data_IF_848754150433
#
_entry.id   IF_848754150433
#
_cell.length_a   1.000
_cell.length_b   1.000
_cell.length_c   1.000
_cell.angle_alpha   90.00
_cell.angle_beta   90.00
_cell.angle_gamma   90.00
#
_symmetry.space_group_name_H-M   'P 1'
#
loop_
_entity.id
_entity.type
_entity.pdbx_description
1 polymer ?
#
# COMPACT_ATOMS: atom_id res chain seq x y z
N UNK A 1 -8.78 -10.53 30.18
CA UNK A 1 -8.38 -9.50 28.76
C UNK A 1 -8.36 -9.54 27.72
N UNK A 2 -9.23 -9.73 26.70
CA UNK A 2 -8.93 -10.04 25.50
C UNK A 2 -7.93 -9.67 24.96
N UNK A 3 -6.82 -10.30 23.92
CA UNK A 3 -6.46 -9.65 23.13
C UNK A 3 -7.47 -9.91 21.55
N UNK A 4 -6.85 -8.64 20.84
CA UNK A 4 -7.61 -8.92 19.98
C UNK A 4 -7.61 -9.68 18.95
N UNK A 5 -6.25 -10.22 18.83
CA UNK A 5 -5.31 -11.10 17.79
C UNK A 5 -5.99 -12.58 18.76
N UNK A 6 -6.59 -13.18 18.45
CA UNK A 6 -6.97 -14.98 19.32
C UNK A 6 -6.55 -15.88 18.58
N UNK A 7 -5.84 -17.06 18.99
CA UNK A 7 -5.23 -17.75 18.79
C UNK A 7 -5.84 -18.53 16.95
N UNK A 8 -6.98 -18.26 17.21
CA UNK A 8 -7.77 -19.00 16.01
C UNK A 8 -7.38 -17.85 14.67
N UNK A 9 -7.22 -16.84 14.71
CA UNK A 9 -7.37 -15.52 14.00
C UNK A 9 -5.67 -16.01 13.39
N UNK A 10 -4.45 -16.27 14.63
CA UNK A 10 -3.03 -16.19 14.51
C UNK A 10 -2.74 -17.07 13.24
N UNK A 11 -3.40 -17.96 13.31
CA UNK A 11 -3.39 -19.17 12.21
C UNK A 11 -3.51 -18.66 10.72
N UNK A 12 -4.82 -17.92 10.66
CA UNK A 12 -5.21 -17.29 9.66
C UNK A 12 -4.61 -16.16 9.19
N UNK A 13 -3.76 -15.58 10.06
CA UNK A 13 -2.36 -14.34 9.78
C UNK A 13 -1.40 -14.67 9.47
N UNK A 14 -1.10 -16.18 9.83
CA UNK A 14 0.10 -16.73 9.28
C UNK A 14 0.23 -17.28 8.02
N UNK A 15 -1.25 -17.77 7.71
CA UNK A 15 -1.10 -17.97 6.15
C UNK A 15 -1.10 -16.84 5.27
N UNK A 16 -2.00 -15.87 5.50
CA UNK A 16 -2.28 -14.54 4.98
C UNK A 16 -0.85 -14.17 4.84
N UNK A 17 0.14 -13.99 6.01
CA UNK A 17 1.77 -13.50 5.61
C UNK A 17 2.29 -14.32 4.48
N UNK A 18 2.09 -15.84 4.77
CA UNK A 18 3.21 -16.94 3.95
C UNK A 18 2.24 -16.21 2.19
N UNK A 19 1.52 -16.27 2.31
CA UNK A 19 0.69 -15.95 1.41
C UNK A 19 0.73 -14.44 0.60
N UNK A 20 1.50 -13.47 0.93
CA UNK A 20 1.20 -12.37 0.94
C UNK A 20 0.36 -11.45 0.41
N UNK A 21 -0.67 -11.58 1.31
CA UNK A 21 -2.22 -11.08 0.74
C UNK A 21 -2.07 -9.70 0.78
N UNK A 22 -2.27 -9.24 -0.28
CA UNK A 22 -3.10 -7.46 -0.11
C UNK A 22 -4.03 -7.30 0.31
N UNK A 23 -3.68 -6.58 1.03
CA UNK A 23 -4.90 -5.87 1.95
C UNK A 23 -4.87 -4.36 1.51
N UNK A 24 -6.34 -3.69 2.52
CA UNK A 24 -6.34 -2.41 1.39
C UNK A 24 -7.06 -1.78 3.02
N UNK A 25 -6.55 -0.59 3.08
CA UNK A 25 -6.84 0.17 4.85
C UNK A 25 -7.03 1.56 4.89
N UNK A 26 -7.57 2.34 5.42
CA UNK A 26 -7.25 3.76 5.39
C UNK A 26 -6.60 3.83 6.21
N UNK A 27 -5.46 5.13 6.27
CA UNK A 27 -4.45 5.39 7.22
C UNK A 27 -5.34 6.75 7.71
N UNK A 28 -5.23 6.35 9.06
CA UNK A 28 -6.15 6.79 10.36
C UNK A 28 -4.97 7.52 11.32
N UNK A 29 -4.06 7.22 11.47
CA UNK A 29 -2.79 8.15 12.09
C UNK A 29 -1.67 8.10 11.68
N UNK A 30 -0.58 9.32 12.05
CA UNK A 30 0.81 8.70 11.79
C UNK A 30 1.25 9.32 13.67
N UNK A 31 2.41 8.16 13.37
CA UNK A 31 3.29 8.55 15.10
C UNK A 31 4.84 8.24 15.30
N UNK A 32 5.50 8.21 15.92
CA UNK A 32 7.10 7.94 16.07
C UNK A 32 7.15 6.65 17.04
N UNK A 33 8.12 6.38 16.77
CA UNK A 33 8.67 5.55 17.84
C UNK A 33 10.06 6.46 18.98
N UNK A 34 9.85 5.59 20.09
CA UNK A 34 10.68 5.94 20.88
C UNK A 34 12.31 6.65 20.12
N UNK A 35 12.92 5.75 19.25
CA UNK A 35 13.95 6.23 18.43
C UNK A 35 13.31 7.46 17.34
N UNK A 36 12.57 7.65 17.24
CA UNK A 36 12.24 9.00 16.37
C UNK A 36 11.97 8.01 14.57
N UNK A 37 11.54 6.99 14.90
CA UNK A 37 10.89 6.08 13.39
C UNK A 37 9.85 6.69 12.98
N UNK A 38 9.46 7.27 12.07
CA UNK A 38 8.21 7.31 11.66
C UNK A 38 7.07 6.17 11.23
N UNK A 39 6.01 6.27 11.57
CA UNK A 39 5.01 5.28 11.10
C UNK A 39 3.68 5.75 10.42
N UNK A 40 2.90 5.00 9.80
CA UNK A 40 1.34 5.37 10.46
C UNK A 40 0.56 3.76 10.06
N UNK A 41 -0.33 4.47 11.00
CA UNK A 41 -1.59 3.59 11.37
C UNK A 41 -2.91 3.18 10.19
N UNK A 42 -3.12 1.90 9.93
CA UNK A 42 -4.24 1.80 9.17
C UNK A 42 -4.79 0.31 10.62
N UNK A 43 -6.19 -0.19 9.65
CA UNK A 43 -6.44 -1.38 10.32
C UNK A 43 -6.96 -2.81 9.79
N UNK A 44 -6.64 -3.39 9.92
CA UNK A 44 -6.50 -4.94 9.15
C UNK A 44 -8.17 -4.91 8.81
N UNK A 45 -8.44 -5.19 7.40
CA UNK A 45 -10.27 -4.86 7.30
C UNK A 45 -10.44 -6.75 7.60
N UNK A 46 -11.85 -6.88 7.46
CA UNK A 46 -12.62 -7.93 7.78
C UNK A 46 -12.32 -8.48 6.39
N UNK A 47 -11.53 -9.95 6.67
CA UNK A 47 -11.55 -10.73 5.21
C UNK A 47 -12.11 -12.19 5.64
N UNK A 48 -13.18 -12.25 5.26
CA UNK A 48 -13.90 -13.63 5.53
C UNK A 48 -13.48 -14.67 4.94
N UNK A 49 -13.07 -14.92 3.59
CA UNK A 49 -12.60 -15.55 2.71
C UNK A 49 -11.47 -16.14 3.41
N UNK A 50 -10.64 -15.54 4.26
CA UNK A 50 -9.59 -15.55 5.14
C UNK A 50 -9.50 -16.24 6.24
N UNK A 51 -10.99 -15.85 6.66
CA UNK A 51 -11.21 -16.21 8.20
C UNK A 51 -11.00 -15.23 9.00
N UNK A 52 -10.67 -13.95 8.59
CA UNK A 52 -10.20 -12.76 9.59
C UNK A 52 -11.41 -11.60 9.86
N UNK A 53 -11.53 -11.30 11.24
CA UNK A 53 -12.76 -10.80 11.16
C UNK A 53 -12.36 -8.90 11.46
N UNK A 54 -11.00 -8.98 11.27
CA UNK A 54 -10.33 -7.29 11.16
C UNK A 54 -10.37 -6.80 12.27
N UNK A 55 -10.42 -5.53 12.14
CA UNK A 55 -9.87 -4.31 13.49
C UNK A 55 -8.64 -3.96 14.19
N UNK A 56 -7.89 -5.37 13.79
CA UNK A 56 -6.69 -5.14 14.06
C UNK A 56 -5.60 -4.03 13.62
N UNK A 57 -5.07 -3.34 14.93
CA UNK A 57 -4.22 -2.34 14.29
C UNK A 57 -3.08 -2.50 13.60
N UNK A 58 -3.25 -2.22 12.37
CA UNK A 58 -1.58 -2.62 11.88
C UNK A 58 -0.48 -1.21 11.28
N UNK A 59 0.79 -1.37 11.85
CA UNK A 59 2.08 -0.15 11.68
C UNK A 59 2.92 -0.72 10.84
N UNK A 60 2.97 0.54 9.84
CA UNK A 60 3.67 0.56 8.62
C UNK A 60 4.56 1.88 8.87
N UNK A 61 5.90 1.16 9.01
CA UNK A 61 6.72 1.58 9.10
C UNK A 61 7.49 2.83 8.05
N UNK A 62 7.84 3.79 7.99
CA UNK A 62 8.19 4.88 6.99
C UNK A 62 9.36 4.15 5.84
N UNK A 63 10.07 3.23 6.44
CA UNK A 63 11.01 2.58 5.58
C UNK A 63 10.12 1.34 4.25
N UNK A 64 9.41 1.22 5.06
CA UNK A 64 8.37 0.12 4.23
C UNK A 64 6.73 1.01 3.37
N UNK A 65 6.81 1.97 3.67
CA UNK A 65 5.70 3.19 3.16
C UNK A 65 5.71 3.16 1.78
N UNK A 66 6.73 3.31 0.97
CA UNK A 66 6.47 3.56 -0.34
C UNK A 66 8.02 2.77 -1.12
N UNK A 67 7.62 2.18 -2.28
CA UNK A 67 8.58 1.55 -3.08
C UNK A 67 9.29 2.64 -4.05
N UNK A 68 8.73 3.95 -4.01
CA UNK A 68 9.58 4.46 -4.85
C UNK A 68 10.50 5.45 -4.25
N UNK A 69 10.33 5.45 -2.70
CA UNK A 69 10.98 6.75 -2.13
C UNK A 69 11.71 5.88 -0.93
N UNK A 70 12.83 6.47 -0.82
CA UNK A 70 13.46 6.16 0.90
C UNK A 70 12.87 6.73 2.14
N UNK A 71 13.13 7.75 1.53
CA UNK A 71 11.88 9.05 2.74
C UNK A 71 10.69 9.23 2.59
N UNK A 72 9.58 8.66 2.15
CA UNK A 72 8.41 9.24 2.21
C UNK A 72 7.63 10.37 2.94
N UNK A 73 6.81 11.24 2.39
CA UNK A 73 6.42 11.90 2.82
C UNK A 73 4.53 11.72 3.59
N UNK A 74 5.07 10.54 5.09
CA UNK A 74 3.53 10.11 5.40
C UNK A 74 2.31 11.04 5.20
N UNK A 75 2.09 12.29 5.47
CA UNK A 75 0.95 13.05 5.84
C UNK A 75 0.66 12.87 4.61
N UNK A 76 1.07 12.62 3.35
CA UNK A 76 0.48 13.04 2.25
C UNK A 76 0.02 11.16 1.75
N UNK A 77 -0.38 10.61 2.78
CA UNK A 77 -1.09 9.53 2.89
C UNK A 77 -1.82 9.47 3.98
N UNK A 78 -2.51 10.36 4.48
CA UNK A 78 -3.44 10.64 6.11
C UNK A 78 -4.81 10.52 5.11
N UNK A 79 -5.64 9.89 5.44
CA UNK A 79 -7.11 9.41 5.14
C UNK A 79 -7.22 8.61 3.38
N UNK A 80 -5.98 7.96 3.38
CA UNK A 80 -5.61 7.63 1.93
C UNK A 80 -6.34 6.16 2.22
N UNK A 81 -6.84 5.58 0.97
CA UNK A 81 -6.92 4.01 1.00
C UNK A 81 -5.35 3.26 0.15
N UNK A 82 -5.01 2.14 1.03
CA UNK A 82 -3.85 2.09 0.69
C UNK A 82 -3.41 0.11 0.83
N UNK A 83 -2.88 -0.10 -0.29
CA UNK A 83 -2.53 -1.39 -0.15
C UNK A 83 -1.75 -1.24 1.02
N UNK A 84 -1.65 -3.06 1.40
CA UNK A 84 -0.23 -3.25 2.55
C UNK A 84 -0.45 -4.95 2.37
N UNK A 85 0.55 -5.40 3.13
CA UNK A 85 1.05 -7.12 2.96
C UNK A 85 1.34 -7.12 4.34
N UNK A 86 0.65 -8.12 5.30
CA UNK A 86 1.07 -8.09 6.36
C UNK A 86 2.38 -8.96 7.01
N UNK A 87 3.44 -8.16 7.61
CA UNK A 87 4.96 -8.73 7.76
C UNK A 87 4.98 -10.04 8.65
N UNK A 88 4.67 -9.27 9.84
CA UNK A 88 4.95 -9.60 11.22
C UNK A 88 3.72 -9.72 12.29
N UNK A 89 3.25 -9.56 13.42
CA UNK A 89 2.72 -9.86 14.38
C UNK A 89 3.29 -9.61 15.33
N UNK A 90 3.05 -8.33 16.55
CA UNK A 90 3.45 -7.70 17.67
C UNK A 90 2.34 -8.36 18.59
N UNK A 91 2.15 -9.27 19.13
CA UNK A 91 0.77 -9.84 19.98
C UNK A 91 0.76 -8.78 21.37
N UNK A 92 2.15 -9.08 22.26
CA UNK A 92 2.26 -7.99 22.90
C UNK A 92 1.91 -7.01 23.08
N UNK A 93 2.60 -6.13 22.12
CA UNK A 93 2.04 -4.59 21.28
C UNK A 93 0.45 -4.54 20.88
N UNK A 94 -0.24 -5.93 21.13
CA UNK A 94 -1.50 -5.66 20.05
C UNK A 94 -1.45 -5.28 18.72
N UNK A 95 -0.65 -5.01 18.22
CA UNK A 95 -0.57 -4.70 16.65
C UNK A 95 0.50 -5.96 16.05
N UNK A 96 -0.09 -5.37 14.30
CA UNK A 96 0.53 -6.28 12.90
C UNK A 96 1.03 -4.93 12.86
N UNK A 97 2.28 -5.58 11.96
CA UNK A 97 3.26 -4.51 11.08
C UNK A 97 3.26 -5.50 9.39
N UNK A 98 2.78 -4.25 8.83
CA UNK A 98 2.87 -4.34 7.46
C UNK A 98 3.45 -4.04 6.69
N UNK A 99 4.05 -3.88 5.34
CA UNK A 99 4.68 -3.00 4.08
C UNK A 99 3.63 -2.99 2.77
N UNK A 100 3.49 -1.34 2.92
CA UNK A 100 3.03 -0.79 1.57
C UNK A 100 3.97 -1.23 0.75
N UNK A 101 5.15 -1.02 0.55
CA UNK A 101 6.07 -1.10 -0.50
C UNK A 101 5.84 -2.49 -1.20
N UNK A 102 6.16 -3.80 -0.49
CA UNK A 102 5.81 -4.92 -0.60
C UNK A 102 4.57 -5.04 -1.65
N UNK A 103 3.54 -4.48 -0.97
CA UNK A 103 2.14 -4.51 -1.99
C UNK A 103 2.57 -3.50 -3.04
N UNK A 104 3.02 -2.68 -3.05
CA UNK A 104 3.04 -1.65 -4.67
C UNK A 104 3.68 -2.77 -5.49
N UNK A 105 5.06 -3.80 -4.96
CA UNK A 105 5.78 -4.17 -5.86
C UNK A 105 5.14 -5.15 -6.41
N UNK A 106 4.43 -5.66 -5.54
CA UNK A 106 3.27 -7.23 -6.30
C UNK A 106 2.57 -6.50 -6.84
N UNK A 107 1.61 -5.25 -6.86
CA UNK A 107 0.65 -4.53 -7.93
C UNK A 107 1.53 -4.85 -9.19
N UNK A 108 2.55 -3.87 -9.49
CA UNK A 108 3.14 -3.43 -9.80
C UNK A 108 3.49 -4.82 -11.18
N UNK A 109 4.03 -5.51 -10.58
CA UNK A 109 4.49 -6.63 -11.28
C UNK A 109 3.22 -7.11 -12.14
N UNK A 110 2.03 -7.50 -11.51
CA UNK A 110 0.90 -7.96 -12.04
C UNK A 110 0.16 -6.88 -13.73
N UNK A 111 0.28 -5.88 -12.61
CA UNK A 111 -0.05 -4.85 -13.67
C UNK A 111 0.64 -4.53 -14.69
N UNK A 112 2.49 -4.88 -15.15
CA UNK A 112 3.03 -4.77 -16.47
C UNK A 112 2.98 -6.03 -17.26
N UNK A 113 2.25 -7.13 -16.35
CA UNK A 113 1.46 -8.34 -17.46
C UNK A 113 0.58 -7.91 -17.73
N UNK A 114 -0.20 -7.49 -17.45
CA UNK A 114 -1.76 -7.15 -17.76
C UNK A 114 -1.31 -6.09 -18.77
N UNK A 115 -0.42 -5.14 -18.69
CA UNK A 115 -0.18 -3.79 -19.78
C UNK A 115 0.42 -4.74 -21.13
N UNK A 116 1.14 -5.49 -21.11
CA UNK A 116 2.32 -6.20 -21.95
C UNK A 116 0.99 -7.59 -22.91
N UNK A 117 -0.53 -7.59 -22.02
CA UNK A 117 -1.26 -8.57 -23.11
C UNK A 117 -2.15 -7.94 -23.08
N UNK A 118 -2.12 -6.36 -23.45
CA UNK A 118 -3.12 -4.96 -23.70
C UNK A 118 -3.82 -4.58 -22.72
N UNK A 119 -3.89 -5.24 -21.84
CA UNK A 119 -5.11 -4.53 -20.98
C UNK A 119 -4.95 -2.69 -20.74
N UNK A 120 -6.13 -2.41 -20.58
CA UNK A 120 -6.05 -0.83 -20.37
C UNK A 120 -6.69 -0.34 -19.00
N UNK A 121 -5.92 0.82 -18.33
CA UNK A 121 -6.44 0.32 -16.85
C UNK A 121 -6.53 2.37 -16.81
N UNK A 122 -7.89 2.07 -15.56
CA UNK A 122 -8.26 3.85 -15.79
C UNK A 122 -7.32 4.81 -14.69
N UNK A 123 -6.40 5.64 -14.45
CA UNK A 123 -5.30 5.91 -13.76
C UNK A 123 -6.20 7.52 -13.20
N UNK A 124 -5.26 7.76 -11.86
CA UNK A 124 -5.53 8.93 -11.53
C UNK A 124 -4.11 10.03 -11.81
N UNK A 125 -4.03 11.27 -12.24
CA UNK A 125 -3.02 12.00 -12.28
C UNK A 125 -2.38 12.32 -10.63
N UNK A 126 -1.85 12.33 -10.34
CA UNK A 126 -1.41 13.06 -9.09
C UNK A 126 -0.07 13.89 -9.01
N UNK A 127 0.45 14.60 -9.96
CA UNK A 127 1.20 15.17 -9.98
C UNK A 127 1.87 15.20 -11.75
N UNK A 128 2.56 15.96 -11.57
CA UNK A 128 3.46 16.85 -12.80
C UNK A 128 4.94 16.56 -12.92
N UNK A 129 5.53 16.14 -13.97
CA UNK A 129 7.46 16.85 -14.16
C UNK A 129 7.35 17.30 -15.81
N UNK A 130 8.45 17.99 -16.20
CA UNK A 130 8.51 18.34 -16.83
C UNK A 130 8.45 17.57 -18.41
N UNK A 131 8.38 15.97 -18.23
CA UNK A 131 8.56 15.13 -19.04
C UNK A 131 7.47 14.05 -18.84
N UNK A 132 6.21 14.62 -18.40
CA UNK A 132 5.36 13.81 -18.01
C UNK A 132 4.21 14.03 -17.18
N UNK A 133 3.64 13.48 -16.49
CA UNK A 133 2.60 12.87 -15.74
C UNK A 133 2.62 11.86 -15.03
N UNK A 134 3.02 11.91 -13.56
CA UNK A 134 2.35 10.78 -12.56
C UNK A 134 0.94 9.91 -12.46
N UNK A 135 0.94 8.89 -12.93
CA UNK A 135 -0.43 8.43 -13.06
C UNK A 135 0.07 7.24 -11.59
N UNK A 136 -1.36 7.38 -10.84
CA UNK A 136 -1.70 6.45 -9.78
C UNK A 136 -2.76 5.39 -10.07
N UNK A 137 -2.51 3.84 -10.21
CA UNK A 137 -3.42 3.11 -10.84
C UNK A 137 -3.67 2.45 -9.40
N UNK A 138 -4.63 1.48 -9.11
CA UNK A 138 -4.39 0.58 -8.13
C UNK A 138 -3.32 0.17 -7.03
N UNK A 139 -2.98 2.06 -6.60
CA UNK A 139 -1.73 1.94 -5.49
C UNK A 139 -0.66 2.12 -5.44
N UNK A 140 -0.58 1.71 -7.43
CA UNK A 140 0.87 1.70 -7.78
C UNK A 140 1.05 3.07 -8.96
N UNK A 141 2.07 3.80 -8.74
CA UNK A 141 2.84 5.03 -9.40
C UNK A 141 3.63 4.58 -10.67
N UNK A 142 3.06 4.63 -11.83
CA UNK A 142 3.32 5.04 -13.09
C UNK A 142 3.84 6.55 -13.41
N UNK A 143 4.47 6.55 -14.28
CA UNK A 143 5.00 7.84 -15.37
C UNK A 143 4.68 7.88 -16.62
N UNK A 144 3.34 8.64 -16.97
CA UNK A 144 3.36 9.07 -18.59
C UNK A 144 3.75 9.93 -19.28
N UNK A 145 4.81 9.53 -19.90
CA UNK A 145 5.43 10.62 -20.89
C UNK A 145 4.67 11.34 -21.91
N UNK A 146 5.57 12.59 -21.93
CA UNK A 146 4.52 13.55 -22.89
C UNK A 146 4.60 13.30 -24.33
N UNK A 147 5.61 11.98 -24.78
CA UNK A 147 5.40 11.63 -26.10
C UNK A 147 4.26 10.32 -26.21
N UNK A 148 4.09 9.47 -24.86
CA UNK A 148 3.21 8.72 -24.94
C UNK A 148 1.43 9.11 -24.45
N UNK A 149 1.29 10.36 -24.10
CA UNK A 149 0.26 11.11 -24.13
C UNK A 149 -0.50 11.58 -25.50
N UNK A 150 0.25 11.57 -26.43
CA UNK A 150 -0.55 12.06 -27.45
C UNK A 150 0.81 12.00 -28.54
N UNK A 151 0.05 11.70 -29.77
CA UNK A 151 0.97 11.70 -31.34
C UNK A 151 2.01 13.03 -31.88
N UNK A 152 1.21 14.04 -31.48
CA UNK A 152 1.51 15.35 -31.96
C UNK A 152 2.58 15.89 -30.99
N UNK A 153 3.01 15.39 -29.98
CA UNK A 153 3.69 15.78 -28.73
C UNK A 153 3.41 17.05 -28.34
N UNK A 154 1.77 16.77 -27.73
CA UNK A 154 1.17 17.77 -26.89
C UNK A 154 2.05 17.07 -25.44
N UNK A 155 2.03 18.69 -24.37
CA UNK A 155 2.34 18.33 -22.86
C UNK A 155 0.87 18.19 -22.46
N UNK A 156 1.27 16.89 -21.50
CA UNK A 156 0.19 16.26 -20.80
C UNK A 156 -0.74 17.07 -19.74
N UNK A 157 0.07 18.24 -19.33
CA UNK A 157 -0.03 19.24 -18.98
C UNK A 157 -0.88 20.52 -19.46
N UNK A 158 -1.30 19.97 -20.90
CA UNK A 158 -2.22 20.77 -21.60
C UNK A 158 -3.24 20.31 -21.65
#
# INVERSE_FOLDING_TARGET
MSNSIMEKDMQNLEALMQNETICWGEVTRLAREDDGQGYMVTEMPAMSQHGISGGERVVIYDSEADADSTRPHLMNLMGRRIPFVVTAAEPDKDRLIGSRKKAQTALKLVMMQDLANGRIYEGTVTGFSRFGAYIEVNGVTGHLRNSDFSSDHSDVRE
#
